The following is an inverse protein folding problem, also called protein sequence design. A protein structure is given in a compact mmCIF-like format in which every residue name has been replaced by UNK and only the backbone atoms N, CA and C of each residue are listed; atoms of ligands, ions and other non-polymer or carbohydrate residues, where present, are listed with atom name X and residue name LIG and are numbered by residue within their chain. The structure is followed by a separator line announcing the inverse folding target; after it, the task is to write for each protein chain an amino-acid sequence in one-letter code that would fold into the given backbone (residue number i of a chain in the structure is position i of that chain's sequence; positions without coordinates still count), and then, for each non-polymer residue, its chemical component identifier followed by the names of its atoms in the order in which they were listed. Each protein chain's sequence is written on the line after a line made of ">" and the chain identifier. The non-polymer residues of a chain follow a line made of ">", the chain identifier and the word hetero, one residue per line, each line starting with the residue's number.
data_IF_522518566678
#
_entry.id   IF_522518566678
#
_cell.length_a   1.000
_cell.length_b   1.000
_cell.length_c   1.000
_cell.angle_alpha   90.00
_cell.angle_beta   90.00
_cell.angle_gamma   90.00
#
_symmetry.space_group_name_H-M   'P 1'
#
loop_
_entity.id
_entity.type
_entity.pdbx_description
1 polymer ?
#
# COMPACT_ATOMS: atom_id res chain seq x y z
N UNK A 1 8.74 25.61 -37.03
CA UNK A 1 8.65 24.33 -36.12
C UNK A 1 9.45 24.42 -34.80
N UNK A 2 9.08 24.78 -34.07
CA UNK A 2 9.83 24.57 -32.81
C UNK A 2 10.41 23.21 -32.54
N UNK A 3 11.83 23.35 -31.99
CA UNK A 3 12.64 22.10 -31.90
C UNK A 3 12.58 21.73 -30.65
N UNK A 4 11.84 20.67 -30.59
CA UNK A 4 11.65 19.72 -29.01
C UNK A 4 13.28 18.82 -28.87
N UNK A 5 13.42 19.77 -27.96
CA UNK A 5 14.49 19.60 -26.80
C UNK A 5 14.00 18.48 -25.74
N UNK A 6 15.20 17.48 -25.71
CA UNK A 6 14.90 15.95 -25.56
C UNK A 6 14.91 16.77 -23.81
N UNK A 7 14.31 15.82 -22.97
CA UNK A 7 14.08 15.72 -21.30
C UNK A 7 15.74 14.97 -21.16
N UNK A 8 16.13 15.29 -20.25
CA UNK A 8 17.08 15.10 -19.59
C UNK A 8 17.35 13.69 -18.94
N UNK A 9 17.85 12.60 -19.23
CA UNK A 9 18.44 11.21 -18.52
C UNK A 9 18.30 11.29 -17.21
N UNK A 10 17.48 10.50 -16.63
CA UNK A 10 17.07 10.42 -15.39
C UNK A 10 18.21 9.99 -14.62
N UNK A 11 19.38 9.72 -15.07
CA UNK A 11 20.50 8.94 -14.07
C UNK A 11 21.00 10.57 -14.08
N UNK A 12 21.16 11.91 -15.01
CA UNK A 12 21.60 12.99 -14.53
C UNK A 12 21.14 13.47 -13.38
N UNK A 13 19.90 13.41 -13.20
CA UNK A 13 19.06 14.37 -12.22
C UNK A 13 19.33 13.66 -11.13
N UNK A 14 19.43 12.25 -10.84
CA UNK A 14 20.02 12.17 -9.65
C UNK A 14 21.68 12.59 -8.89
N UNK A 15 22.81 12.06 -10.39
CA UNK A 15 23.95 12.78 -9.82
C UNK A 15 23.96 14.15 -9.09
N UNK A 16 22.81 15.04 -9.49
CA UNK A 16 23.21 16.57 -9.13
C UNK A 16 22.75 17.10 -7.58
N UNK A 17 21.53 15.71 -7.28
CA UNK A 17 20.98 16.29 -6.11
C UNK A 17 21.45 15.44 -4.90
N UNK A 18 22.84 14.18 -5.21
CA UNK A 18 23.61 13.77 -4.07
C UNK A 18 24.71 14.28 -3.94
N UNK A 19 25.17 15.40 -4.94
CA UNK A 19 26.44 16.62 -4.85
C UNK A 19 26.30 17.52 -4.18
N UNK A 20 24.89 17.87 -3.80
CA UNK A 20 25.11 18.94 -2.63
C UNK A 20 25.31 18.82 -1.28
N UNK A 21 26.70 19.15 -0.71
CA UNK A 21 27.24 19.30 0.31
C UNK A 21 26.17 19.29 1.56
N UNK A 22 25.78 19.18 2.47
CA UNK A 22 25.02 19.32 3.60
C UNK A 22 26.04 20.12 4.66
N UNK A 23 25.60 21.76 5.38
CA UNK A 23 26.65 22.64 5.63
C UNK A 23 26.73 21.99 6.85
N UNK A 24 27.56 22.11 7.49
CA UNK A 24 27.48 21.09 9.17
C UNK A 24 27.05 22.63 9.62
N UNK A 25 26.29 22.14 10.51
CA UNK A 25 25.58 22.46 11.48
C UNK A 25 26.37 22.71 13.17
N UNK A 26 27.34 23.42 13.21
CA UNK A 26 27.36 23.15 14.57
C UNK A 26 26.63 23.84 15.75
N UNK A 27 26.95 23.07 16.83
CA UNK A 27 26.13 23.92 17.91
C UNK A 27 25.15 22.76 18.53
N UNK A 28 25.23 21.99 19.12
CA UNK A 28 24.63 21.20 20.22
C UNK A 28 25.56 20.70 21.36
N UNK A 29 25.40 21.35 22.05
CA UNK A 29 26.51 20.75 23.76
C UNK A 29 25.34 20.28 24.73
N UNK A 30 25.31 18.86 24.60
CA UNK A 30 24.42 18.18 25.18
C UNK A 30 24.61 16.95 24.92
N UNK A 31 25.19 16.00 25.03
CA UNK A 31 25.90 14.48 25.51
C UNK A 31 26.13 14.01 26.50
N UNK A 32 25.21 13.13 27.19
CA UNK A 32 25.63 12.17 27.92
C UNK A 32 26.77 11.41 27.73
N UNK A 33 27.73 11.12 28.91
CA UNK A 33 28.43 10.49 28.63
C UNK A 33 29.09 8.92 28.36
N UNK A 34 29.76 8.78 27.81
CA UNK A 34 30.39 8.34 27.07
C UNK A 34 30.89 6.34 27.21
N UNK A 35 30.05 5.75 27.96
CA UNK A 35 30.44 4.66 28.18
C UNK A 35 29.61 3.43 28.06
N UNK A 36 28.87 3.79 26.99
CA UNK A 36 28.40 2.38 26.54
C UNK A 36 29.01 1.49 25.86
N UNK A 37 29.97 0.34 25.91
CA UNK A 37 29.67 -0.45 24.65
C UNK A 37 29.33 -1.22 23.93
N UNK A 38 29.74 -1.25 23.04
CA UNK A 38 28.88 -2.31 21.76
C UNK A 38 29.40 -3.59 22.02
N UNK A 39 28.28 -4.31 22.17
CA UNK A 39 28.39 -5.64 22.15
C UNK A 39 27.96 -6.36 20.58
N UNK A 40 29.24 -6.29 19.71
CA UNK A 40 29.36 -6.91 18.62
C UNK A 40 28.56 -8.41 18.77
N UNK A 41 27.34 -8.69 18.93
CA UNK A 41 26.81 -9.92 18.66
C UNK A 41 26.93 -10.61 16.97
N UNK A 42 28.27 -11.31 16.80
CA UNK A 42 28.05 -11.80 15.65
C UNK A 42 27.32 -12.91 15.33
N UNK A 43 26.23 -13.49 15.22
CA UNK A 43 25.39 -14.00 15.00
C UNK A 43 26.57 -14.75 13.92
N UNK A 44 27.10 -16.12 14.29
CA UNK A 44 27.15 -17.00 13.20
C UNK A 44 26.23 -17.38 12.46
N UNK A 45 26.04 -16.85 11.20
CA UNK A 45 25.68 -17.42 10.13
C UNK A 45 25.25 -18.73 9.82
N UNK A 46 24.52 -19.88 10.55
CA UNK A 46 24.62 -20.96 10.31
C UNK A 46 24.22 -21.26 8.38
N UNK A 47 25.00 -22.05 7.95
CA UNK A 47 24.81 -22.53 6.61
C UNK A 47 23.09 -23.06 6.35
N UNK A 48 22.52 -22.37 5.20
CA UNK A 48 21.33 -22.47 5.69
C UNK A 48 20.92 -24.26 5.10
N UNK A 49 20.50 -24.84 6.49
CA UNK A 49 19.67 -26.02 6.48
C UNK A 49 18.86 -26.38 4.90
N UNK A 50 19.29 -26.69 3.93
CA UNK A 50 18.03 -27.04 2.76
C UNK A 50 17.08 -27.70 2.95
N UNK A 51 16.04 -26.74 3.95
CA UNK A 51 14.91 -27.49 4.21
C UNK A 51 14.00 -27.91 2.79
N UNK A 52 14.08 -29.11 2.51
CA UNK A 52 13.07 -29.77 1.21
C UNK A 52 12.07 -29.12 1.37
N UNK A 53 11.68 -27.88 0.61
CA UNK A 53 10.50 -27.62 0.31
C UNK A 53 9.60 -28.82 -0.21
N UNK A 54 8.92 -29.10 0.54
CA UNK A 54 7.83 -29.94 0.15
C UNK A 54 6.82 -29.08 -0.85
N UNK A 55 6.63 -29.25 -2.40
CA UNK A 55 6.05 -28.49 -3.21
C UNK A 55 4.86 -29.62 -3.25
N UNK A 56 3.61 -29.24 -2.27
CA UNK A 56 2.64 -29.47 -2.41
C UNK A 56 1.77 -29.14 -3.51
N UNK A 57 2.01 -30.66 -5.01
CA UNK A 57 1.38 -30.41 -5.95
C UNK A 57 -0.43 -30.59 -5.97
N UNK A 58 -1.44 -29.30 -6.05
CA UNK A 58 -2.36 -29.37 -5.96
C UNK A 58 -2.84 -30.16 -6.90
N UNK A 59 -3.57 -31.14 -6.29
CA UNK A 59 -4.38 -32.60 -7.23
C UNK A 59 -5.75 -32.09 -7.88
N UNK A 60 -5.85 -30.57 -7.75
CA UNK A 60 -6.86 -29.65 -8.70
C UNK A 60 -7.33 -29.32 -10.15
N UNK A 61 -8.10 -29.48 -10.94
CA UNK A 61 -8.33 -28.91 -12.17
C UNK A 61 -8.04 -27.06 -11.82
N UNK A 62 -7.48 -26.61 -12.45
CA UNK A 62 -7.10 -24.90 -11.98
C UNK A 62 -8.42 -24.51 -12.57
N UNK A 63 -9.05 -23.69 -11.81
CA UNK A 63 -9.94 -22.88 -11.98
C UNK A 63 -9.69 -21.73 -12.31
N UNK A 64 -10.79 -20.74 -13.23
CA UNK A 64 -9.92 -19.77 -13.57
C UNK A 64 -9.96 -18.30 -12.59
N UNK A 65 -8.97 -17.04 -12.96
CA UNK A 65 -9.11 -16.40 -12.10
C UNK A 65 -10.66 -15.03 -12.23
N UNK A 66 -11.00 -15.14 -11.40
CA UNK A 66 -12.57 -14.08 -11.58
C UNK A 66 -12.02 -12.55 -12.23
N UNK A 67 -13.36 -12.26 -13.15
CA UNK A 67 -12.86 -11.35 -14.07
C UNK A 67 -13.27 -9.89 -12.66
N UNK A 68 -12.98 -8.39 -13.12
CA UNK A 68 -12.78 -7.52 -12.28
C UNK A 68 -14.55 -7.26 -12.16
N UNK A 69 -15.26 -7.59 -13.50
CA UNK A 69 -16.87 -7.69 -13.26
C UNK A 69 -17.74 -8.75 -12.31
N UNK A 70 -16.98 -9.92 -12.24
CA UNK A 70 -17.22 -10.93 -11.14
C UNK A 70 -17.37 -10.84 -9.84
N UNK A 71 -16.06 -9.91 -9.60
CA UNK A 71 -15.27 -9.33 -8.17
C UNK A 71 -16.26 -8.00 -7.85
N UNK A 72 -16.69 -7.26 -8.73
CA UNK A 72 -17.47 -5.85 -8.70
C UNK A 72 -18.45 -6.63 -7.41
N UNK A 73 -19.47 -8.00 -8.03
CA UNK A 73 -20.64 -8.09 -7.78
C UNK A 73 -20.56 -9.14 -5.50
N UNK A 74 -19.10 -9.24 -5.87
CA UNK A 74 -18.53 -9.72 -4.23
C UNK A 74 -18.53 -8.68 -3.39
N UNK A 75 -18.31 -7.54 -4.00
CA UNK A 75 -18.03 -5.87 -3.13
C UNK A 75 -18.91 -5.25 -2.28
N UNK A 76 -19.26 -5.15 -1.49
CA UNK A 76 -20.45 -4.06 -0.85
C UNK A 76 -19.46 -2.68 -0.47
N UNK A 77 -19.30 -1.55 -1.53
CA UNK A 77 -18.86 -0.25 -1.36
C UNK A 77 -20.02 0.36 -1.32
N UNK A 78 -19.54 1.45 0.01
CA UNK A 78 -20.78 2.46 0.12
C UNK A 78 -20.48 3.65 -0.80
N UNK A 79 -21.79 4.01 -1.33
CA UNK A 79 -21.95 4.97 -2.58
C UNK A 79 -21.26 6.36 -2.13
N UNK A 80 -21.34 6.61 -0.82
CA UNK A 80 -21.08 8.16 -0.83
C UNK A 80 -19.51 8.31 -0.40
N UNK A 81 -18.45 7.68 -0.48
CA UNK A 81 -17.21 7.46 -0.18
C UNK A 81 -16.62 7.08 1.52
N UNK A 82 -16.06 7.03 2.00
CA UNK A 82 -15.81 6.09 3.28
C UNK A 82 -15.01 4.64 2.93
N UNK A 83 -13.80 5.19 2.12
CA UNK A 83 -12.82 4.07 1.42
C UNK A 83 -11.42 4.23 1.86
N UNK A 84 -10.78 3.43 2.48
CA UNK A 84 -9.63 3.83 2.83
C UNK A 84 -8.45 2.44 1.75
N UNK A 85 -7.52 3.27 1.16
CA UNK A 85 -7.04 2.31 0.39
C UNK A 85 -5.43 2.49 1.02
N UNK A 86 -4.90 1.26 0.86
CA UNK A 86 -3.39 1.93 1.55
C UNK A 86 -2.09 1.07 0.71
N UNK A 87 -0.78 1.49 0.61
CA UNK A 87 0.13 0.98 0.27
C UNK A 87 1.63 0.90 1.18
N UNK A 88 2.34 -0.25 1.51
CA UNK A 88 3.62 -0.32 2.40
C UNK A 88 4.13 -1.23 2.26
N UNK A 89 5.40 -1.79 2.92
CA UNK A 89 6.13 -2.80 3.09
C UNK A 89 5.30 -3.53 4.23
N UNK A 90 5.57 -5.10 3.48
CA UNK A 90 5.36 -6.32 4.58
C UNK A 90 4.35 -6.56 5.30
N UNK A 91 2.76 -6.00 5.13
CA UNK A 91 1.83 -6.23 6.52
C UNK A 91 1.28 -4.19 6.84
N UNK A 92 1.43 -3.95 5.89
CA UNK A 92 0.65 -2.78 6.02
C UNK A 92 -0.85 -2.75 6.19
N UNK A 93 -1.51 -3.63 5.96
CA UNK A 93 -2.78 -3.88 6.13
C UNK A 93 -2.99 -3.86 7.92
N UNK A 94 -2.39 -4.69 8.80
CA UNK A 94 -2.92 -4.35 10.14
C UNK A 94 -2.80 -2.88 10.68
N UNK A 95 -1.78 -2.00 10.14
CA UNK A 95 -2.24 -0.53 10.25
C UNK A 95 -3.29 0.16 9.43
N UNK A 96 -3.61 -0.37 8.58
CA UNK A 96 -5.20 0.48 7.38
C UNK A 96 -6.08 -0.30 7.99
N UNK A 97 -6.22 -1.38 8.38
CA UNK A 97 -7.34 -1.62 8.80
C UNK A 97 -7.57 -1.24 10.43
N UNK A 98 -7.00 -1.10 10.96
CA UNK A 98 -7.13 -0.36 12.48
C UNK A 98 -7.45 1.69 12.40
N UNK A 99 -6.73 1.85 11.45
CA UNK A 99 -7.10 3.62 10.56
C UNK A 99 -8.39 3.60 10.06
N UNK A 100 -8.82 2.43 9.35
CA UNK A 100 -10.11 2.66 9.16
C UNK A 100 -11.18 2.31 9.77
N UNK A 101 -11.18 1.73 10.76
CA UNK A 101 -12.00 1.68 11.85
C UNK A 101 -12.26 2.51 12.40
N UNK A 102 -11.00 3.33 13.20
CA UNK A 102 -10.96 4.71 13.62
C UNK A 102 -11.72 6.02 13.13
N UNK A 103 -11.41 5.38 11.62
CA UNK A 103 -11.93 6.91 10.67
C UNK A 103 -13.37 6.19 9.96
N UNK A 104 -14.15 4.89 10.87
CA UNK A 104 -15.14 4.60 10.01
C UNK A 104 -14.88 4.18 8.19
N UNK A 105 -14.23 4.12 8.32
CA UNK A 105 -13.87 3.88 6.82
C UNK A 105 -13.55 2.34 6.78
N UNK A 106 -14.15 1.94 5.68
CA UNK A 106 -13.75 0.37 4.99
C UNK A 106 -12.41 0.03 3.85
N UNK A 107 -11.83 -0.93 4.46
CA UNK A 107 -10.51 -1.50 3.50
C UNK A 107 -11.50 -2.27 2.88
N UNK A 108 -10.85 -3.33 1.19
CA UNK A 108 -10.82 -3.87 0.35
C UNK A 108 -11.36 -5.19 1.43
N UNK A 109 -10.81 -5.67 2.48
CA UNK A 109 -10.89 -6.76 3.09
C UNK A 109 -12.13 -6.68 3.97
N UNK A 110 -12.70 -5.41 4.33
CA UNK A 110 -13.54 -5.23 5.04
C UNK A 110 -14.84 -5.14 4.27
N UNK A 111 -14.64 -4.91 2.37
CA UNK A 111 -15.67 -4.82 1.48
C UNK A 111 -15.98 -5.86 0.95
N UNK A 112 -15.40 -7.38 1.25
CA UNK A 112 -16.56 -8.30 0.74
C UNK A 112 -17.67 -8.71 1.24
N UNK A 113 -18.87 -9.23 0.62
CA UNK A 113 -19.60 -9.61 0.81
C UNK A 113 -19.78 -10.96 1.83
N UNK A 114 -18.73 -11.39 1.36
CA UNK A 114 -18.79 -12.66 1.81
C UNK A 114 -17.25 -13.05 2.34
N UNK A 115 -17.36 -12.27 3.67
CA UNK A 115 -15.88 -12.47 4.02
C UNK A 115 -15.07 -13.94 3.90
N UNK A 116 -15.83 -15.29 3.99
CA UNK A 116 -14.60 -16.18 3.72
C UNK A 116 -14.31 -16.30 2.08
N UNK A 117 -14.66 -15.74 1.30
CA UNK A 117 -14.85 -15.52 -0.34
C UNK A 117 -13.10 -15.67 -0.79
N UNK A 118 -12.60 -14.80 -0.34
CA UNK A 118 -11.02 -14.19 -0.50
C UNK A 118 -10.36 -15.68 -0.48
N UNK A 119 -10.35 -16.24 1.21
CA UNK A 119 -9.90 -16.78 1.74
C UNK A 119 -10.15 -18.77 0.97
N UNK A 120 -11.16 -18.85 0.68
CA UNK A 120 -11.75 -19.72 0.08
C UNK A 120 -10.78 -19.99 -1.77
N UNK A 121 -11.34 -19.24 -1.87
CA UNK A 121 -11.14 -19.15 -3.24
C UNK A 121 -9.29 -18.77 -3.44
N UNK A 122 -8.27 -18.47 -3.04
CA UNK A 122 -7.20 -18.05 -3.21
C UNK A 122 -6.22 -19.78 -3.14
N UNK A 123 -7.02 -20.45 -1.78
CA UNK A 123 -6.34 -21.94 -1.58
C UNK A 123 -6.34 -22.62 -2.73
N UNK A 124 -7.14 -22.44 -4.02
CA UNK A 124 -7.44 -22.99 -5.39
C UNK A 124 -6.44 -22.65 -6.47
N UNK A 125 -5.86 -21.28 -6.48
CA UNK A 125 -5.04 -20.39 -7.05
C UNK A 125 -3.72 -20.85 -6.96
N UNK A 126 -3.06 -20.81 -8.21
CA UNK A 126 -1.56 -20.72 -7.83
C UNK A 126 -0.69 -19.39 -7.67
N UNK A 127 0.57 -19.60 -7.22
CA UNK A 127 1.40 -18.26 -6.76
C UNK A 127 0.64 -17.22 -7.85
N UNK A 128 1.37 -17.50 -9.43
CA UNK A 128 0.61 -16.70 -10.51
C UNK A 128 -0.47 -16.04 -10.36
N UNK A 129 -1.66 -17.18 -10.27
CA UNK A 129 -2.65 -16.08 -10.33
C UNK A 129 -3.24 -16.08 -9.38
N UNK A 130 -3.10 -15.75 -8.01
CA UNK A 130 -2.95 -15.48 -6.88
C UNK A 130 -2.87 -13.88 -6.94
N UNK A 131 -1.91 -13.62 -7.96
CA UNK A 131 -1.43 -11.80 -8.09
C UNK A 131 -2.37 -11.27 -8.51
N UNK A 132 -2.77 -12.51 -9.62
CA UNK A 132 -4.18 -11.39 -10.39
C UNK A 132 -5.74 -11.33 -10.14
N UNK A 133 -5.46 -12.40 -9.18
CA UNK A 133 -6.87 -12.16 -8.40
C UNK A 133 -6.59 -10.93 -7.29
N UNK A 134 -5.59 -10.44 -6.56
CA UNK A 134 -5.92 -9.27 -5.99
C UNK A 134 -5.60 -8.32 -6.66
N UNK A 135 -4.95 -8.25 -8.08
CA UNK A 135 -4.67 -7.04 -8.85
C UNK A 135 -6.66 -6.86 -9.37
N UNK A 136 -7.59 -8.04 -9.27
CA UNK A 136 -8.47 -7.85 -10.08
C UNK A 136 -9.37 -7.26 -9.04
N UNK A 137 -9.41 -7.62 -7.84
CA UNK A 137 -10.49 -7.55 -6.68
C UNK A 137 -9.96 -5.66 -6.47
N UNK A 138 -8.72 -5.24 -6.38
CA UNK A 138 -8.18 -4.28 -6.01
C UNK A 138 -8.78 -3.23 -6.87
N UNK A 139 -8.75 -3.17 -8.29
CA UNK A 139 -9.21 -2.76 -9.45
C UNK A 139 -10.63 -2.68 -8.91
N UNK A 140 -11.67 -3.95 -9.17
CA UNK A 140 -12.94 -3.92 -8.87
C UNK A 140 -13.58 -2.92 -7.58
N UNK A 141 -12.38 -2.98 -6.58
CA UNK A 141 -12.83 -2.16 -5.16
C UNK A 141 -12.79 -0.49 -5.90
N UNK A 142 -11.30 -0.10 -6.53
CA UNK A 142 -11.23 1.24 -7.09
C UNK A 142 -12.26 1.80 -8.31
N UNK A 143 -13.22 0.98 -8.88
CA UNK A 143 -13.63 1.16 -9.86
C UNK A 143 -15.00 1.76 -9.39
N UNK A 144 -15.57 0.50 -8.07
CA UNK A 144 -16.79 1.12 -7.16
C UNK A 144 -16.46 1.95 -6.51
N UNK A 145 -15.60 2.77 -6.48
CA UNK A 145 -15.23 4.16 -5.52
C UNK A 145 -15.71 5.15 -5.70
N UNK A 146 -16.26 6.05 -4.57
CA UNK A 146 -16.75 7.08 -5.42
C UNK A 146 -16.57 8.28 -3.94
N UNK A 147 -16.71 9.34 -4.40
CA UNK A 147 -16.93 10.63 -3.32
C UNK A 147 -15.43 11.00 -2.69
N UNK A 148 -15.13 11.00 -1.80
CA UNK A 148 -13.81 10.69 -1.21
C UNK A 148 -13.36 9.61 -0.59
N UNK A 149 -12.09 9.35 -1.30
CA UNK A 149 -11.22 8.48 -0.45
C UNK A 149 -10.14 8.38 0.41
N UNK A 150 -9.74 7.99 0.73
CA UNK A 150 -8.36 8.09 2.16
C UNK A 150 -7.16 7.07 1.37
N UNK A 151 -6.19 7.53 1.28
CA UNK A 151 -4.94 6.39 1.19
C UNK A 151 -3.78 6.53 2.71
N UNK A 152 -3.66 5.12 3.06
CA UNK A 152 -2.21 5.10 3.81
C UNK A 152 -0.92 4.99 3.42
N UNK A 153 -0.49 5.62 3.64
CA UNK A 153 0.47 5.21 3.06
C UNK A 153 2.22 6.33 3.75
N UNK A 154 3.31 4.84 4.19
CA UNK A 154 4.18 5.26 4.92
C UNK A 154 5.13 6.77 4.95
N UNK A 155 5.50 7.10 6.00
CA UNK A 155 5.79 8.17 6.05
C UNK A 155 7.10 9.19 5.58
N UNK A 156 7.60 7.77 4.63
CA UNK A 156 8.83 8.31 4.05
C UNK A 156 8.50 8.54 2.24
N UNK A 157 6.80 7.81 2.38
CA UNK A 157 6.63 8.21 0.93
C UNK A 157 5.45 9.84 0.68
N UNK A 158 6.46 10.08 -0.81
CA UNK A 158 5.71 10.92 -0.84
C UNK A 158 4.77 11.20 -2.24
N UNK A 159 3.58 11.68 -3.08
CA UNK A 159 2.98 11.36 -3.80
C UNK A 159 3.36 11.01 -5.19
N UNK A 160 4.88 11.22 -4.82
CA UNK A 160 5.54 11.00 -6.44
C UNK A 160 6.41 9.65 -5.77
N UNK A 161 6.30 9.06 -4.61
CA UNK A 161 7.48 8.47 -3.86
C UNK A 161 6.89 6.99 -3.65
N UNK A 162 5.60 6.11 -4.46
CA UNK A 162 5.35 4.71 -3.82
C UNK A 162 6.17 3.97 -4.58
N UNK A 163 5.64 2.41 -4.31
CA UNK A 163 6.72 1.60 -4.75
C UNK A 163 6.04 1.17 -6.13
N UNK A 164 6.87 1.46 -7.61
CA UNK A 164 6.09 1.19 -9.02
C UNK A 164 5.65 0.13 -8.79
N UNK A 165 5.63 -1.45 -8.08
CA UNK A 165 5.46 -2.30 -8.68
C UNK A 165 4.59 -2.94 -7.64
N UNK A 166 4.11 -1.77 -6.88
CA UNK A 166 3.06 -1.87 -5.55
C UNK A 166 1.45 -2.65 -6.30
N UNK A 167 0.38 -2.84 -6.17
CA UNK A 167 -0.82 -2.79 -6.47
C UNK A 167 -1.97 -1.33 -6.56
N UNK A 168 -1.65 -0.60 -5.73
CA UNK A 168 -1.53 1.03 -5.64
C UNK A 168 -1.21 1.47 -6.55
N UNK A 169 0.19 1.22 -6.95
CA UNK A 169 1.02 2.26 -8.16
C UNK A 169 0.55 1.92 -9.31
N UNK A 170 0.32 0.15 -9.49
CA UNK A 170 0.18 -0.14 -11.10
C UNK A 170 -1.69 -0.58 -11.42
N UNK A 171 -2.39 -0.70 -10.00
CA UNK A 171 -3.68 -1.04 -10.70
C UNK A 171 -4.40 0.47 -9.51
N UNK A 172 -4.61 0.20 -8.57
CA UNK A 172 -5.67 0.90 -7.87
C UNK A 172 -5.80 2.43 -8.26
N UNK A 173 -4.28 2.87 -8.49
CA UNK A 173 -4.07 4.68 -8.61
C UNK A 173 -4.97 4.94 -10.35
N UNK A 174 -4.29 4.05 -10.68
CA UNK A 174 -4.73 4.45 -12.40
C UNK A 174 -5.98 4.38 -12.64
N UNK A 175 -6.39 3.79 -12.09
CA UNK A 175 -8.20 3.05 -11.78
C UNK A 175 -9.19 4.26 -11.15
N UNK A 176 -8.47 4.78 -10.14
CA UNK A 176 -9.00 6.29 -9.48
C UNK A 176 -8.90 7.04 -10.26
N UNK A 177 -8.07 7.20 -11.06
CA UNK A 177 -7.53 8.06 -11.92
C UNK A 177 -8.76 8.93 -13.02
N UNK A 178 -9.03 7.19 -13.56
CA UNK A 178 -10.34 7.68 -14.32
C UNK A 178 -11.96 7.47 -14.03
N UNK A 179 -11.96 7.01 -13.07
CA UNK A 179 -12.75 6.95 -11.90
C UNK A 179 -13.78 8.43 -11.61
N UNK A 180 -14.31 8.45 -12.84
CA UNK A 180 -15.42 10.21 -12.28
C UNK A 180 -15.95 10.23 -11.08
N UNK A 181 -16.24 9.20 -10.32
CA UNK A 181 -16.92 9.07 -9.30
C UNK A 181 -16.45 9.58 -7.89
N UNK A 182 -15.02 9.57 -7.98
CA UNK A 182 -13.98 9.90 -7.45
C UNK A 182 -14.23 11.11 -7.59
N UNK A 183 -14.09 12.18 -6.13
CA UNK A 183 -13.89 13.57 -6.64
C UNK A 183 -12.45 13.94 -5.48
N UNK A 184 -12.51 13.30 -4.64
CA UNK A 184 -11.10 13.86 -3.95
C UNK A 184 -10.22 12.41 -3.55
N UNK A 185 -9.28 12.40 -3.26
CA UNK A 185 -8.10 11.36 -2.81
C UNK A 185 -6.98 12.58 -1.63
N UNK A 186 -7.46 11.65 -0.71
CA UNK A 186 -6.55 12.13 0.60
C UNK A 186 -5.51 11.31 1.18
N UNK A 187 -4.29 11.60 0.97
CA UNK A 187 -3.07 11.28 1.86
C UNK A 187 -3.61 11.56 3.37
N UNK A 188 -3.09 10.14 3.98
CA UNK A 188 -3.01 10.15 5.33
C UNK A 188 -1.86 9.34 6.09
N UNK A 189 -1.27 9.49 6.64
CA UNK A 189 0.35 9.30 7.24
C UNK A 189 -0.11 8.65 9.15
N UNK A 190 0.71 7.41 8.84
CA UNK A 190 0.31 6.77 10.17
C UNK A 190 0.48 7.62 11.42
N UNK A 191 2.36 8.38 11.73
CA UNK A 191 2.22 9.01 12.39
C UNK A 191 1.41 10.21 12.87
N UNK A 192 0.48 10.93 12.18
CA UNK A 192 -0.10 11.82 12.38
C UNK A 192 -1.77 11.37 13.01
N UNK A 193 -1.57 10.96 14.73
CA UNK A 193 -2.97 11.40 15.38
C UNK A 193 -3.60 12.37 14.70
N UNK A 194 -4.55 12.46 13.88
CA UNK A 194 -5.82 13.61 13.74
C UNK A 194 -6.38 13.35 15.34
N UNK A 195 -6.29 14.65 16.25
CA UNK A 195 -7.21 14.65 17.37
C UNK A 195 -8.83 14.69 16.38
N UNK A 196 -9.28 13.46 17.05
CA UNK A 196 -10.93 13.72 16.60
C UNK A 196 -11.29 14.94 17.72
N UNK A 197 -11.43 16.12 17.59
CA UNK A 197 -12.45 16.86 18.52
C UNK A 197 -13.80 15.93 18.24
N UNK A 198 -14.62 15.42 19.01
CA UNK A 198 -15.54 14.89 19.20
C UNK A 198 -16.44 16.26 18.81
N UNK A 199 -17.16 16.73 17.76
CA UNK A 199 -18.14 17.39 17.43
C UNK A 199 -18.91 17.10 17.31
N UNK A 200 -19.57 16.50 18.77
CA UNK A 200 -21.00 16.33 18.65
C UNK A 200 -21.76 17.62 18.82
N UNK A 201 -22.48 18.56 17.59
CA UNK A 201 -22.95 19.00 16.81
C UNK A 201 -24.49 18.11 17.64
N UNK A 202 -25.00 18.56 18.03
CA UNK A 202 -26.68 18.38 18.06
C UNK A 202 -27.58 19.00 16.54
N UNK A 203 -27.98 18.50 16.55
CA UNK A 203 -29.29 18.85 15.88
C UNK A 203 -30.61 18.17 16.03
#
# INVERSE_FOLDING_TARGET
>A
MPEYAEPPLWSEIVASILNKEIPSVAGITGLPSRDTQWVIISHRIQPASTSNLIIKSYEGTPIPVPTVEELKTKLQVPSSGGLLFYSGPGGFIGPATVRAQQMGLKVLEDSWIDKTYPDEYQKKLSPADLKIFWDHASQAFAELASGTIYVLLPDYTTLQSFFPTSVWARVEWPTLEKNANVTKVLMIFPGIAVPIKDTTHKY
#
